data_IF_747763239645
#
_entry.id   IF_747763239645
#
_cell.length_a   1.000
_cell.length_b   1.000
_cell.length_c   1.000
_cell.angle_alpha   90.00
_cell.angle_beta   90.00
_cell.angle_gamma   90.00
#
_symmetry.space_group_name_H-M   'P 1'
#
loop_
_entity.id
_entity.type
_entity.pdbx_description
1 polymer ?
#
# COMPACT_ATOMS: atom_id res chain seq x y z
N UNK A 1 21.95 -37.99 21.05
CA UNK A 1 22.55 -38.40 20.42
C UNK A 1 22.80 -37.20 19.23
N UNK A 2 21.73 -36.89 18.58
CA UNK A 2 21.61 -36.23 17.21
C UNK A 2 21.79 -34.63 17.79
N UNK A 3 21.57 -34.15 19.04
CA UNK A 3 21.57 -32.49 19.70
C UNK A 3 22.98 -32.22 19.97
N UNK A 4 24.31 -33.45 20.43
CA UNK A 4 25.63 -33.52 20.70
C UNK A 4 26.31 -33.13 19.28
N UNK A 5 25.65 -33.54 18.34
CA UNK A 5 26.44 -33.57 16.76
C UNK A 5 26.03 -32.26 16.58
N UNK A 6 24.73 -31.71 16.34
CA UNK A 6 24.25 -30.09 16.23
C UNK A 6 25.25 -29.09 16.82
N UNK A 7 25.16 -29.36 18.19
CA UNK A 7 26.33 -28.56 18.98
C UNK A 7 27.48 -28.31 18.70
N UNK A 8 28.23 -29.99 18.16
CA UNK A 8 29.61 -29.70 17.86
C UNK A 8 29.38 -29.40 16.46
N UNK A 9 28.34 -29.64 15.28
CA UNK A 9 28.74 -28.41 13.59
C UNK A 9 27.89 -26.94 14.31
N UNK A 10 27.62 -26.73 15.76
CA UNK A 10 27.28 -25.12 15.77
C UNK A 10 28.65 -24.73 16.52
N UNK A 11 29.55 -25.40 17.04
CA UNK A 11 30.49 -24.99 17.86
C UNK A 11 31.61 -25.15 16.96
N UNK A 12 31.59 -25.73 15.40
CA UNK A 12 32.58 -25.76 14.34
C UNK A 12 32.31 -24.50 13.58
N UNK A 13 31.04 -24.24 13.10
CA UNK A 13 30.72 -22.93 12.76
C UNK A 13 31.03 -21.28 13.58
N UNK A 14 30.87 -21.13 14.96
CA UNK A 14 30.99 -20.56 15.57
C UNK A 14 32.79 -20.46 15.40
N UNK A 15 33.34 -21.09 15.53
CA UNK A 15 34.92 -21.21 15.51
C UNK A 15 35.38 -20.76 14.49
N UNK A 16 34.47 -21.37 12.92
CA UNK A 16 34.81 -20.96 11.59
C UNK A 16 34.85 -19.69 11.47
N UNK A 17 33.55 -18.57 11.87
CA UNK A 17 33.56 -17.26 11.96
C UNK A 17 34.62 -16.70 12.57
N UNK A 18 34.61 -17.21 14.28
CA UNK A 18 36.00 -16.21 14.96
C UNK A 18 37.58 -16.81 14.11
N UNK A 19 37.41 -18.01 13.29
CA UNK A 19 38.99 -18.43 13.25
C UNK A 19 39.06 -17.24 11.87
N UNK A 20 37.60 -17.12 10.83
CA UNK A 20 38.09 -16.15 9.73
C UNK A 20 38.51 -14.86 10.25
N UNK A 21 37.73 -14.24 11.23
CA UNK A 21 38.22 -12.88 11.87
C UNK A 21 39.56 -12.64 12.82
N UNK A 22 40.35 -14.42 12.81
CA UNK A 22 41.72 -14.31 13.49
C UNK A 22 42.68 -14.06 12.22
N UNK A 23 42.33 -14.32 11.02
CA UNK A 23 42.89 -14.01 10.01
C UNK A 23 43.16 -12.47 9.36
N UNK A 24 42.05 -11.84 9.84
CA UNK A 24 41.73 -10.70 9.46
C UNK A 24 41.84 -9.56 11.16
N UNK A 25 41.96 -9.53 12.22
CA UNK A 25 42.66 -9.37 12.94
C UNK A 25 44.20 -9.86 13.09
N UNK A 26 44.85 -10.92 12.49
CA UNK A 26 46.14 -10.70 12.36
C UNK A 26 46.76 -9.61 11.28
N UNK A 27 46.25 -9.31 10.56
CA UNK A 27 46.57 -8.07 9.34
C UNK A 27 47.05 -7.14 10.07
N UNK A 28 45.88 -6.70 11.47
CA UNK A 28 46.01 -5.17 11.89
C UNK A 28 46.17 -5.99 13.39
N UNK A 29 47.69 -5.69 13.33
CA UNK A 29 48.51 -5.83 14.65
C UNK A 29 47.79 -5.08 15.83
N UNK A 30 46.72 -5.79 16.23
CA UNK A 30 46.03 -5.88 18.08
C UNK A 30 46.00 -6.85 18.63
N UNK A 31 46.78 -6.92 20.05
CA UNK A 31 46.69 -7.87 20.99
C UNK A 31 45.44 -9.06 21.23
N UNK A 32 45.88 -9.95 21.25
CA UNK A 32 45.26 -11.33 21.06
C UNK A 32 44.41 -11.71 22.11
N UNK A 33 43.02 -11.26 22.05
CA UNK A 33 42.27 -11.77 23.13
C UNK A 33 42.29 -13.38 22.74
N UNK A 34 42.57 -14.20 24.03
CA UNK A 34 42.31 -15.51 24.07
C UNK A 34 40.76 -15.83 23.78
N UNK A 35 40.30 -16.56 23.00
CA UNK A 35 39.18 -16.97 22.77
C UNK A 35 39.19 -18.08 23.86
N UNK A 36 39.47 -18.64 25.04
CA UNK A 36 39.20 -19.11 26.15
C UNK A 36 38.53 -18.45 26.87
N UNK A 37 38.49 -17.51 27.16
CA UNK A 37 37.78 -16.11 28.21
C UNK A 37 36.64 -15.99 27.58
N UNK A 38 36.05 -15.64 26.54
CA UNK A 38 34.84 -15.28 25.75
C UNK A 38 34.45 -16.46 25.56
N UNK A 39 34.55 -17.76 25.29
CA UNK A 39 33.86 -19.08 25.87
C UNK A 39 33.38 -19.47 26.93
N UNK A 40 34.20 -19.05 27.91
CA UNK A 40 33.92 -19.61 29.55
C UNK A 40 32.85 -17.92 29.53
N UNK A 41 32.91 -17.22 29.43
CA UNK A 41 32.33 -15.72 29.55
C UNK A 41 30.71 -16.14 29.54
N UNK A 42 30.69 -16.90 27.73
CA UNK A 42 29.24 -16.99 26.69
C UNK A 42 28.49 -17.88 27.43
N UNK A 43 28.89 -19.32 28.63
CA UNK A 43 28.96 -20.28 28.88
C UNK A 43 27.85 -20.27 29.80
N UNK A 44 28.77 -19.17 30.83
CA UNK A 44 28.71 -18.64 32.35
C UNK A 44 27.37 -17.81 32.14
N UNK A 45 27.62 -16.86 31.09
CA UNK A 45 26.35 -16.01 31.44
C UNK A 45 25.32 -16.64 30.84
N UNK A 46 25.20 -17.41 29.63
CA UNK A 46 24.03 -18.11 29.56
C UNK A 46 23.71 -19.21 30.19
N UNK A 47 24.16 -19.98 31.08
CA UNK A 47 24.04 -20.94 32.16
C UNK A 47 23.21 -20.17 33.50
N UNK A 48 24.01 -18.96 33.56
CA UNK A 48 23.41 -17.67 34.86
C UNK A 48 22.09 -17.52 34.32
N UNK A 49 21.95 -16.61 32.74
CA UNK A 49 20.93 -16.50 32.66
C UNK A 49 19.40 -17.19 32.57
N UNK A 50 20.08 -18.25 32.13
CA UNK A 50 18.86 -19.61 32.28
C UNK A 50 18.37 -20.21 33.34
N UNK A 51 19.29 -19.86 34.69
CA UNK A 51 18.85 -20.33 35.77
C UNK A 51 17.69 -19.48 36.49
N UNK A 52 18.31 -18.08 35.64
CA UNK A 52 17.01 -17.29 36.50
C UNK A 52 15.16 -17.06 35.84
N UNK A 53 15.19 -17.74 34.67
CA UNK A 53 14.03 -18.22 34.04
C UNK A 53 13.17 -19.23 35.35
N UNK A 54 14.55 -19.85 35.57
CA UNK A 54 13.85 -21.13 36.07
C UNK A 54 13.76 -20.82 37.66
N UNK A 55 14.16 -19.99 38.25
CA UNK A 55 13.95 -19.05 39.41
C UNK A 55 12.24 -18.06 39.60
N UNK A 56 12.33 -17.84 38.38
CA UNK A 56 10.77 -17.31 38.40
C UNK A 56 9.76 -17.70 38.45
N UNK A 57 9.89 -19.07 37.78
CA UNK A 57 8.57 -20.33 37.59
C UNK A 57 8.64 -20.49 39.08
N UNK A 58 9.33 -21.01 40.13
CA UNK A 58 9.50 -21.26 41.68
C UNK A 58 9.22 -20.20 42.57
N UNK A 59 7.57 -19.98 42.70
CA UNK A 59 6.89 -18.97 43.62
C UNK A 59 7.66 -19.65 45.09
N UNK A 60 8.19 -20.32 45.77
CA UNK A 60 8.12 -21.26 46.75
C UNK A 60 9.60 -21.80 47.15
N UNK A 61 10.71 -20.96 46.77
CA UNK A 61 12.22 -20.81 47.41
C UNK A 61 12.66 -19.65 47.79
N UNK A 62 12.10 -19.29 49.23
CA UNK A 62 12.60 -18.69 50.24
C UNK A 62 14.10 -18.35 50.29
N UNK A 63 14.54 -17.36 50.11
CA UNK A 63 16.14 -16.88 50.34
C UNK A 63 16.50 -16.02 49.53
N UNK A 64 17.37 -14.95 50.22
CA UNK A 64 17.55 -13.77 49.39
C UNK A 64 19.19 -14.09 49.07
N UNK A 65 18.78 -15.05 47.63
CA UNK A 65 20.33 -14.77 47.04
C UNK A 65 20.45 -13.44 46.57
N UNK A 66 21.06 -12.41 47.23
CA UNK A 66 21.92 -11.31 47.39
C UNK A 66 23.35 -11.39 45.66
N UNK A 67 22.62 -11.84 44.53
CA UNK A 67 23.98 -12.27 43.84
C UNK A 67 24.00 -11.22 42.96
N UNK A 68 24.98 -10.48 42.38
CA UNK A 68 25.24 -9.56 41.48
C UNK A 68 24.60 -9.69 40.04
N UNK A 69 23.34 -8.95 40.47
CA UNK A 69 22.23 -8.95 39.00
C UNK A 69 22.88 -7.90 38.12
N UNK A 70 23.77 -6.84 38.15
CA UNK A 70 24.69 -5.57 37.34
C UNK A 70 25.43 -6.41 36.33
N UNK A 71 26.17 -7.31 37.29
CA UNK A 71 27.82 -7.58 36.54
C UNK A 71 27.75 -8.44 34.92
N UNK A 72 26.18 -9.51 35.31
CA UNK A 72 26.24 -10.43 34.00
C UNK A 72 25.22 -9.77 32.83
N UNK A 73 24.37 -8.74 33.25
CA UNK A 73 23.48 -8.03 31.83
C UNK A 73 24.67 -7.23 31.10
N UNK A 74 25.56 -6.64 32.14
CA UNK A 74 26.47 -5.42 31.34
C UNK A 74 27.31 -6.03 30.55
N UNK A 75 28.11 -7.27 31.16
CA UNK A 75 28.76 -8.21 30.71
C UNK A 75 28.38 -8.56 29.60
N UNK A 76 26.89 -9.24 29.32
CA UNK A 76 26.69 -9.67 27.72
C UNK A 76 26.62 -8.43 26.55
N UNK A 77 25.88 -7.18 27.41
CA UNK A 77 25.75 -6.30 26.47
C UNK A 77 27.50 -5.45 25.77
N UNK A 78 28.81 -5.82 26.96
CA UNK A 78 29.71 -5.37 26.18
C UNK A 78 30.73 -5.92 25.05
N UNK A 79 29.96 -7.65 25.62
CA UNK A 79 30.59 -8.76 24.09
C UNK A 79 30.17 -8.49 23.23
N UNK A 80 28.49 -8.43 23.31
CA UNK A 80 27.52 -7.87 21.85
C UNK A 80 27.92 -6.72 21.23
N UNK A 81 27.77 -5.83 22.10
CA UNK A 81 28.66 -4.50 21.64
C UNK A 81 30.13 -4.46 21.16
N UNK A 82 30.68 -5.46 21.53
CA UNK A 82 32.19 -5.05 20.61
C UNK A 82 32.45 -6.15 19.33
N UNK A 83 31.29 -7.43 19.42
CA UNK A 83 31.22 -8.44 18.40
C UNK A 83 30.49 -7.57 16.86
N UNK A 84 29.69 -6.38 17.21
CA UNK A 84 29.31 -6.00 15.87
C UNK A 84 29.37 -4.92 15.52
N UNK A 85 30.49 -4.27 16.42
CA UNK A 85 30.92 -2.92 16.21
C UNK A 85 31.56 -2.94 14.57
N UNK A 86 32.31 -3.53 14.21
CA UNK A 86 33.12 -3.58 13.26
C UNK A 86 32.20 -4.85 11.51
N UNK A 87 30.88 -5.46 12.19
CA UNK A 87 30.37 -5.65 11.15
C UNK A 87 29.77 -4.75 10.27
N UNK A 88 28.62 -4.47 8.97
CA UNK A 88 27.72 -4.84 8.00
C UNK A 88 26.28 -4.81 9.11
N UNK A 89 25.26 -3.64 8.80
CA UNK A 89 24.25 -3.94 9.32
C UNK A 89 23.96 -5.40 9.31
N UNK A 90 23.88 -5.92 8.02
CA UNK A 90 23.25 -7.56 7.94
C UNK A 90 24.46 -8.71 8.61
N UNK A 91 25.13 -8.56 8.56
CA UNK A 91 26.05 -9.49 9.52
C UNK A 91 25.83 -9.30 10.83
N UNK A 92 25.70 -7.96 11.24
CA UNK A 92 25.33 -7.66 13.02
C UNK A 92 24.12 -8.33 13.29
N UNK A 93 23.17 -8.26 12.66
CA UNK A 93 21.51 -8.67 12.42
C UNK A 93 22.00 -10.04 12.46
N UNK A 94 22.73 -10.88 11.58
CA UNK A 94 22.47 -12.32 11.40
C UNK A 94 22.92 -12.82 12.80
N UNK A 95 24.37 -11.90 13.09
CA UNK A 95 24.69 -13.04 14.41
C UNK A 95 23.88 -12.26 15.55
N UNK A 96 23.25 -11.16 15.79
CA UNK A 96 22.55 -11.39 16.82
C UNK A 96 21.21 -12.30 16.99
N UNK A 97 20.59 -12.37 15.69
CA UNK A 97 19.32 -13.88 15.20
C UNK A 97 20.18 -15.19 16.12
N UNK A 98 21.19 -15.52 15.66
CA UNK A 98 21.74 -16.72 15.88
C UNK A 98 21.57 -16.56 17.08
N UNK A 99 21.88 -15.61 18.07
CA UNK A 99 22.64 -15.23 19.77
C UNK A 99 21.01 -15.71 20.23
N UNK A 100 20.38 -14.93 19.58
CA UNK A 100 18.43 -14.97 20.78
C UNK A 100 17.89 -16.01 19.93
N UNK A 101 17.94 -16.72 18.26
CA UNK A 101 17.07 -17.76 17.87
C UNK A 101 17.65 -19.33 19.40
N UNK A 102 18.61 -19.08 19.65
CA UNK A 102 19.23 -20.29 20.39
C UNK A 102 18.27 -20.50 21.80
N UNK A 103 17.93 -19.04 22.26
CA UNK A 103 17.55 -19.14 23.48
C UNK A 103 15.94 -18.45 23.25
N UNK A 104 15.02 -18.93 24.04
CA UNK A 104 13.71 -18.37 24.40
C UNK A 104 13.85 -17.34 25.59
N UNK A 105 15.34 -16.84 26.07
CA UNK A 105 14.87 -15.72 27.44
C UNK A 105 14.72 -14.10 26.49
N UNK A 106 13.88 -13.76 27.24
CA UNK A 106 13.49 -12.32 27.18
C UNK A 106 14.61 -11.45 27.51
N UNK A 107 15.65 -11.25 28.60
CA UNK A 107 16.30 -10.54 28.42
C UNK A 107 17.61 -10.67 27.04
N UNK A 108 17.82 -11.59 27.44
CA UNK A 108 18.87 -11.77 25.85
C UNK A 108 18.12 -11.22 24.58
N UNK A 109 17.06 -11.89 24.21
CA UNK A 109 16.25 -11.17 23.34
C UNK A 109 16.45 -9.38 23.26
N UNK A 110 16.19 -9.17 24.35
CA UNK A 110 16.13 -7.41 24.74
C UNK A 110 17.96 -6.83 25.11
N UNK A 111 18.83 -7.48 25.59
CA UNK A 111 20.28 -7.00 25.33
C UNK A 111 20.47 -7.30 23.63
N UNK A 112 20.42 -8.90 23.29
CA UNK A 112 20.58 -8.82 21.60
C UNK A 112 20.16 -7.34 20.85
N UNK A 113 19.30 -7.68 20.71
CA UNK A 113 18.21 -6.17 19.91
C UNK A 113 18.47 -4.65 20.38
N UNK A 114 18.63 -4.61 22.13
CA UNK A 114 19.08 -3.62 22.03
C UNK A 114 20.37 -2.95 21.64
N UNK A 115 21.54 -3.76 21.39
CA UNK A 115 22.55 -3.55 21.10
C UNK A 115 22.54 -3.30 19.60
N UNK A 116 21.85 -4.30 18.90
CA UNK A 116 21.51 -3.65 17.34
C UNK A 116 21.06 -2.50 17.11
N UNK A 117 20.05 -1.61 18.10
CA UNK A 117 19.59 -0.56 17.86
C UNK A 117 20.59 0.58 18.16
N UNK A 118 21.37 0.71 19.28
CA UNK A 118 22.75 1.12 19.53
C UNK A 118 23.50 1.46 18.39
N UNK A 119 23.63 -0.07 17.83
CA UNK A 119 24.67 0.32 16.20
C UNK A 119 23.86 0.95 15.44
N UNK A 120 22.67 0.96 15.22
CA UNK A 120 21.92 1.54 14.27
C UNK A 120 21.69 2.96 14.11
N UNK A 121 21.76 3.57 15.43
CA UNK A 121 21.80 5.13 15.89
C UNK A 121 22.68 5.65 15.71
N UNK A 122 24.01 4.62 16.20
CA UNK A 122 25.40 5.30 16.57
C UNK A 122 26.49 5.54 15.35
N UNK A 123 25.84 4.36 13.88
CA UNK A 123 26.75 4.92 12.83
C UNK A 123 25.99 5.46 11.81
N UNK A 124 26.00 7.10 11.52
CA UNK A 124 25.33 7.99 10.56
C UNK A 124 25.70 7.44 9.44
N UNK A 125 26.91 6.79 8.92
CA UNK A 125 27.07 5.95 7.59
C UNK A 125 26.40 5.16 7.35
N UNK A 126 25.85 4.10 8.53
CA UNK A 126 25.30 2.72 8.15
C UNK A 126 23.57 3.13 8.19
N UNK A 127 23.39 4.69 8.72
CA UNK A 127 21.55 5.04 8.58
C UNK A 127 21.11 5.37 7.53
N UNK A 128 20.55 3.55 7.33
CA UNK A 128 19.42 3.42 5.91
C UNK A 128 17.83 3.32 6.62
N UNK A 129 17.08 4.18 6.51
CA UNK A 129 15.86 3.79 6.79
C UNK A 129 15.20 2.86 6.66
N UNK A 130 15.32 1.98 5.54
CA UNK A 130 14.85 0.51 5.10
C UNK A 130 15.59 -0.29 6.40
N UNK A 131 16.65 -0.12 6.71
CA UNK A 131 17.28 -0.62 7.94
C UNK A 131 16.47 -0.57 9.65
N UNK A 132 15.94 -0.22 9.54
CA UNK A 132 15.23 0.64 10.41
C UNK A 132 13.71 0.06 10.72
N UNK A 133 13.22 0.45 9.35
CA UNK A 133 11.98 -0.72 8.65
C UNK A 133 12.05 -2.06 9.23
N UNK A 134 13.31 -2.85 8.25
CA UNK A 134 13.66 -4.10 8.72
C UNK A 134 13.66 -4.96 9.59
N UNK A 135 14.23 -3.86 11.03
CA UNK A 135 14.39 -3.69 12.84
C UNK A 135 13.44 -3.60 13.15
N UNK A 136 12.76 -2.58 12.68
CA UNK A 136 10.89 -2.81 13.64
C UNK A 136 10.33 -4.00 13.19
N UNK A 137 10.02 -4.46 12.05
CA UNK A 137 9.44 -5.74 11.56
C UNK A 137 10.11 -7.06 12.58
N UNK A 138 11.44 -7.28 12.34
CA UNK A 138 11.70 -8.04 13.43
C UNK A 138 11.72 -8.02 14.71
N UNK A 139 11.62 -6.95 15.42
CA UNK A 139 11.16 -6.86 17.18
C UNK A 139 9.69 -6.98 17.46
N UNK A 140 8.97 -6.34 16.22
CA UNK A 140 7.32 -6.81 16.75
C UNK A 140 6.92 -8.21 16.15
N UNK A 141 7.57 -9.33 15.25
CA UNK A 141 7.58 -10.40 15.84
C UNK A 141 7.53 -10.81 16.62
N UNK A 142 9.44 -10.67 17.64
CA UNK A 142 9.59 -11.04 18.54
C UNK A 142 8.78 -10.83 19.57
N UNK A 143 8.34 -9.55 19.76
CA UNK A 143 7.31 -9.40 20.92
C UNK A 143 6.25 -10.39 20.66
N UNK A 144 5.62 -10.51 19.49
CA UNK A 144 4.66 -11.70 19.24
C UNK A 144 4.79 -12.75 19.90
N UNK A 145 5.67 -13.43 19.60
CA UNK A 145 6.35 -14.73 20.32
C UNK A 145 6.59 -15.24 21.45
N UNK A 146 7.03 -13.98 21.93
CA UNK A 146 7.52 -14.09 23.50
C UNK A 146 6.35 -13.92 24.32
N UNK A 147 5.28 -13.19 24.05
CA UNK A 147 3.84 -12.97 24.72
C UNK A 147 4.13 -11.96 25.74
N UNK A 148 3.71 -12.20 27.22
CA UNK A 148 3.47 -11.49 28.36
C UNK A 148 4.56 -11.04 29.16
N UNK A 149 5.80 -11.67 28.92
CA UNK A 149 6.90 -11.58 29.88
C UNK A 149 8.02 -10.72 29.01
N UNK A 150 7.62 -9.60 28.34
CA UNK A 150 8.39 -8.66 27.00
C UNK A 150 8.59 -7.32 27.76
N UNK A 151 8.49 -7.00 28.59
CA UNK A 151 8.27 -5.39 29.16
C UNK A 151 9.35 -4.59 28.51
N UNK A 152 10.70 -5.13 29.14
CA UNK A 152 11.76 -3.97 28.11
C UNK A 152 11.96 -4.26 26.85
N UNK A 153 11.54 -5.27 26.10
CA UNK A 153 11.09 -5.45 24.52
C UNK A 153 10.42 -4.79 24.02
N UNK A 154 8.65 -4.73 24.45
CA UNK A 154 8.06 -3.55 23.88
C UNK A 154 8.49 -1.93 24.28
N UNK A 155 8.97 -2.35 25.30
CA UNK A 155 9.67 -0.39 25.55
C UNK A 155 10.77 -0.24 24.53
N UNK A 156 11.38 -1.42 24.10
CA UNK A 156 12.37 -0.93 22.84
C UNK A 156 11.70 -1.03 21.25
N UNK A 157 10.75 -1.62 21.02
CA UNK A 157 9.83 -1.78 20.37
C UNK A 157 9.22 -0.58 20.06
N UNK A 158 8.95 0.07 21.14
CA UNK A 158 7.92 1.22 20.97
C UNK A 158 9.28 2.10 20.77
N UNK A 159 10.21 2.51 21.45
CA UNK A 159 11.17 3.86 20.91
C UNK A 159 11.39 3.61 19.58
N UNK A 160 11.70 2.39 18.52
CA UNK A 160 12.15 2.08 17.47
C UNK A 160 11.08 2.43 16.61
N UNK A 161 9.90 2.60 17.13
CA UNK A 161 8.58 2.92 16.40
C UNK A 161 8.09 4.29 16.22
N UNK A 162 8.63 5.01 16.95
CA UNK A 162 8.64 6.59 17.21
C UNK A 162 10.18 6.79 16.57
N UNK A 163 10.45 6.59 16.53
CA UNK A 163 12.47 6.93 15.69
C UNK A 163 11.79 6.88 14.23
N UNK A 164 10.95 5.72 14.04
CA UNK A 164 11.21 5.45 12.76
C UNK A 164 9.75 6.07 12.19
N UNK A 165 9.17 6.52 12.57
CA UNK A 165 7.66 7.38 12.70
C UNK A 165 8.13 8.61 12.23
N UNK A 166 9.07 9.35 13.09
CA UNK A 166 9.48 10.45 13.40
C UNK A 166 10.76 10.61 11.77
N UNK A 167 11.02 9.85 11.53
CA UNK A 167 12.29 9.94 10.71
C UNK A 167 11.77 10.14 9.08
N UNK A 168 10.74 8.75 8.84
CA UNK A 168 10.10 8.61 8.08
C UNK A 168 9.35 9.91 7.78
N UNK A 169 8.70 10.95 8.73
CA UNK A 169 8.03 12.07 8.25
C UNK A 169 9.02 13.43 8.22
N UNK A 170 9.95 13.33 8.38
CA UNK A 170 11.15 14.29 8.00
C UNK A 170 11.26 13.90 6.28
N UNK A 171 11.72 12.67 5.97
CA UNK A 171 11.57 12.17 4.70
C UNK A 171 10.32 12.68 3.97
N UNK A 172 9.52 12.71 4.57
CA UNK A 172 8.34 12.92 3.55
C UNK A 172 7.82 14.31 3.77
N UNK A 173 8.03 14.90 4.31
CA UNK A 173 8.12 16.67 4.57
C UNK A 173 8.81 17.06 3.14
N UNK A 174 9.73 16.58 2.65
CA UNK A 174 10.93 16.76 1.76
C UNK A 174 10.06 16.87 0.55
N UNK A 175 8.80 15.99 0.21
CA UNK A 175 8.34 15.79 -1.03
C UNK A 175 7.03 17.20 -0.95
N UNK A 176 6.69 17.45 0.00
CA UNK A 176 5.59 18.58 0.38
C UNK A 176 6.10 19.73 0.25
N UNK A 177 7.09 19.97 0.50
CA UNK A 177 8.43 21.77 0.31
C UNK A 177 8.99 21.21 -0.96
N UNK A 178 8.48 21.32 -2.29
CA UNK A 178 8.86 21.86 -3.79
C UNK A 178 9.83 22.58 -3.98
N UNK A 179 11.22 22.73 -4.23
CA UNK A 179 11.41 24.14 -4.99
C UNK A 179 10.85 25.22 -5.32
N UNK A 180 9.50 24.76 -6.03
CA UNK A 180 8.39 25.64 -6.59
C UNK A 180 7.37 25.04 -6.93
N UNK A 181 6.06 25.14 -6.48
CA UNK A 181 4.81 24.99 -6.54
C UNK A 181 4.51 25.18 -8.04
N UNK A 182 4.89 26.15 -8.69
CA UNK A 182 4.14 26.60 -9.89
C UNK A 182 4.58 25.16 -11.09
N UNK A 183 5.67 24.30 -10.79
CA UNK A 183 6.07 23.26 -11.72
C UNK A 183 6.04 21.95 -11.09
N UNK A 184 5.12 22.05 -10.09
CA UNK A 184 4.67 20.64 -8.93
C UNK A 184 5.03 19.67 -9.93
N UNK A 185 3.70 19.62 -10.96
CA UNK A 185 3.62 18.45 -11.67
C UNK A 185 5.06 17.36 -12.26
N UNK A 186 5.75 19.01 -12.55
CA UNK A 186 6.95 18.54 -13.55
C UNK A 186 8.24 17.58 -12.55
N UNK A 187 7.81 18.10 -11.57
CA UNK A 187 8.42 17.65 -10.14
C UNK A 187 8.15 16.62 -9.46
N UNK A 188 6.60 16.33 -9.45
CA UNK A 188 6.08 14.83 -8.91
C UNK A 188 6.31 13.70 -10.28
N UNK A 189 6.66 14.46 -11.34
CA UNK A 189 6.69 12.93 -12.49
C UNK A 189 7.82 12.44 -12.42
N UNK A 190 8.97 13.41 -12.38
CA UNK A 190 10.50 13.25 -12.46
C UNK A 190 10.51 12.33 -10.82
N UNK A 191 10.70 10.58 -11.89
CA UNK A 191 11.37 10.01 -10.65
C UNK A 191 12.62 9.97 -10.01
N UNK A 192 13.62 11.00 -10.16
CA UNK A 192 14.79 11.61 -9.74
C UNK A 192 14.74 11.97 -8.68
N UNK A 193 13.29 12.73 -8.43
CA UNK A 193 13.14 13.63 -7.49
C UNK A 193 12.54 12.75 -6.04
N UNK A 194 13.10 12.79 -4.87
CA UNK A 194 12.43 12.06 -3.48
C UNK A 194 13.00 10.57 -4.11
N UNK A 195 14.04 10.08 -4.44
CA UNK A 195 13.97 8.53 -4.74
C UNK A 195 13.76 8.13 -3.28
N UNK A 196 14.28 8.91 -2.46
CA UNK A 196 14.75 8.12 -0.92
C UNK A 196 13.49 7.84 -0.43
N UNK A 197 12.60 8.92 0.04
CA UNK A 197 11.10 9.06 0.06
C UNK A 197 10.40 7.69 -0.40
N UNK A 198 10.71 7.75 -1.85
CA UNK A 198 9.34 6.69 -2.83
C UNK A 198 9.78 5.81 -1.84
N UNK A 199 11.39 5.21 -2.18
CA UNK A 199 12.06 3.84 -1.59
C UNK A 199 11.34 3.40 -0.08
N UNK A 200 11.25 4.66 0.82
CA UNK A 200 11.26 4.21 2.15
C UNK A 200 9.79 4.06 2.14
N UNK A 201 8.69 4.51 1.93
CA UNK A 201 7.24 4.61 1.29
C UNK A 201 6.74 3.85 0.71
N UNK A 202 7.55 2.97 -0.34
CA UNK A 202 6.90 1.76 -1.06
C UNK A 202 7.43 0.49 0.15
N UNK A 203 8.27 0.05 1.51
CA UNK A 203 8.02 -0.62 2.13
C UNK A 203 7.20 -0.28 3.55
N UNK A 204 6.86 1.01 3.64
CA UNK A 204 5.86 1.13 4.54
C UNK A 204 4.06 0.70 4.07
N UNK A 205 4.54 -0.24 3.92
CA UNK A 205 2.45 -1.16 3.28
C UNK A 205 1.83 -1.56 4.60
N UNK A 206 0.97 -0.90 4.76
CA UNK A 206 0.46 -1.26 5.64
C UNK A 206 0.10 -2.06 5.85
N UNK A 207 -0.13 -3.20 5.49
CA UNK A 207 -0.11 -4.76 5.24
C UNK A 207 0.51 -5.36 5.96
N UNK A 208 2.35 -4.88 6.06
CA UNK A 208 3.50 -5.57 6.27
C UNK A 208 3.68 -4.77 7.37
N UNK A 209 3.62 -3.33 8.19
CA UNK A 209 3.93 -3.39 9.31
C UNK A 209 3.19 -3.20 10.14
N UNK A 210 1.93 -2.76 10.19
CA UNK A 210 1.30 -3.12 11.21
C UNK A 210 0.27 -1.85 10.49
N UNK A 211 -1.45 -1.84 11.65
CA UNK A 211 -2.19 -1.28 11.18
C UNK A 211 -2.44 0.44 10.58
N UNK A 212 -1.63 1.03 11.61
CA UNK A 212 -1.65 2.69 11.59
C UNK A 212 -0.33 3.32 11.17
N UNK A 213 0.96 2.56 10.88
CA UNK A 213 2.58 3.54 10.70
C UNK A 213 2.14 4.28 9.99
N UNK A 214 2.02 4.25 8.73
CA UNK A 214 1.45 4.81 7.54
C UNK A 214 1.08 6.40 8.17
N UNK A 215 -0.51 6.15 8.90
CA UNK A 215 -0.94 7.61 9.34
C UNK A 215 -0.68 8.09 10.24
N UNK A 216 0.60 7.19 11.34
CA UNK A 216 1.28 8.15 12.09
C UNK A 216 2.21 9.03 11.37
N UNK A 217 3.09 8.68 10.35
CA UNK A 217 3.99 9.15 9.91
C UNK A 217 3.20 10.54 9.29
N UNK A 218 2.05 10.40 8.31
CA UNK A 218 1.55 11.28 7.83
C UNK A 218 1.06 12.36 8.95
N UNK A 219 0.34 12.04 10.04
CA UNK A 219 0.55 12.95 11.26
C UNK A 219 1.34 13.80 11.29
N UNK A 220 2.49 13.39 11.88
CA UNK A 220 3.68 13.88 12.30
C UNK A 220 4.04 14.75 10.72
N UNK A 221 3.91 14.45 9.45
CA UNK A 221 4.56 14.99 8.45
C UNK A 221 3.75 16.18 8.43
N UNK A 222 2.36 16.04 8.52
CA UNK A 222 1.01 17.73 8.39
C UNK A 222 1.65 18.50 9.49
N UNK A 223 1.99 18.14 10.81
CA UNK A 223 2.30 18.87 11.69
C UNK A 223 3.14 19.80 11.51
N UNK A 224 3.89 18.91 10.72
CA UNK A 224 5.56 20.02 10.63
C UNK A 224 5.40 20.83 9.39
N UNK A 225 4.94 20.04 8.34
CA UNK A 225 4.19 20.81 6.70
C UNK A 225 3.29 22.29 7.42
N UNK A 226 2.33 21.65 8.30
CA UNK A 226 1.32 23.09 8.73
C UNK A 226 2.10 24.33 8.76
N UNK A 227 3.55 24.01 9.57
CA UNK A 227 3.88 25.63 10.43
C UNK A 227 4.83 25.79 9.29
N UNK A 228 5.14 25.82 7.91
CA UNK A 228 5.95 25.98 7.12
C UNK A 228 5.24 26.34 5.53
N UNK A 229 4.34 25.90 5.49
CA UNK A 229 3.66 26.20 4.21
C UNK A 229 1.90 26.45 4.23
N UNK A 230 1.95 26.96 3.01
CA UNK A 230 0.46 27.01 3.13
C UNK A 230 -0.27 26.08 2.49
N UNK A 231 -1.91 25.92 3.50
CA UNK A 231 -2.94 24.97 3.31
C UNK A 231 -2.93 24.72 1.80
N UNK A 232 -2.95 25.37 1.20
CA UNK A 232 -3.41 25.45 -0.46
C UNK A 232 -2.19 24.83 -1.46
N UNK A 233 -1.03 25.33 -0.36
CA UNK A 233 0.39 24.89 -1.33
C UNK A 233 0.53 23.16 -0.98
N UNK A 234 0.08 23.01 0.04
CA UNK A 234 0.76 21.29 0.48
C UNK A 234 -0.63 20.56 -0.04
N UNK A 235 -1.67 20.87 -0.14
CA UNK A 235 -3.11 20.20 -1.51
C UNK A 235 -2.36 20.01 -2.66
N UNK A 236 -1.44 20.87 -3.16
CA UNK A 236 -1.25 20.75 -4.70
C UNK A 236 -0.14 19.33 -4.41
N UNK A 237 0.73 19.54 -3.59
CA UNK A 237 1.86 18.88 -3.24
C UNK A 237 1.57 17.57 -2.79
N UNK A 238 0.28 17.09 -2.12
CA UNK A 238 -0.36 15.74 -2.12
C UNK A 238 -0.34 14.79 -3.18
N UNK A 239 -0.25 15.23 -4.30
CA UNK A 239 -0.03 14.58 -5.18
C UNK A 239 1.60 14.08 -5.69
N UNK A 240 2.17 14.94 -5.22
CA UNK A 240 4.09 14.07 -5.30
C UNK A 240 4.35 13.30 -4.29
N UNK A 241 3.50 12.76 -3.27
CA UNK A 241 3.68 11.36 -2.40
C UNK A 241 3.99 10.44 -2.93
N UNK A 242 3.91 10.45 -4.18
CA UNK A 242 4.63 9.50 -4.89
C UNK A 242 4.86 7.81 -4.91
N UNK A 243 3.18 7.56 -4.32
CA UNK A 243 3.29 6.14 -4.16
C UNK A 243 2.04 5.58 -5.07
N UNK A 244 1.72 4.08 -4.55
CA UNK A 244 0.52 3.70 -5.33
C UNK A 244 -0.80 5.12 -4.86
N UNK A 245 -1.77 4.54 -5.80
CA UNK A 245 -3.38 5.30 -5.69
C UNK A 245 -3.82 5.22 -3.94
N UNK A 246 -3.73 4.30 -3.80
CA UNK A 246 -4.25 4.11 -2.05
C UNK A 246 -3.74 5.26 -1.36
N UNK A 247 -2.49 5.19 -1.38
CA UNK A 247 -1.77 5.77 0.10
C UNK A 247 -1.31 7.22 -0.73
N UNK A 248 -1.92 7.80 -1.91
CA UNK A 248 -2.07 8.79 -2.01
C UNK A 248 -3.39 8.95 -1.76
N UNK A 249 -4.87 8.28 -1.98
CA UNK A 249 -5.83 8.85 -1.54
C UNK A 249 -5.98 8.69 0.34
N UNK A 250 -5.38 7.91 0.82
CA UNK A 250 -5.39 8.19 2.56
C UNK A 250 -5.14 9.09 2.90
N UNK A 251 -3.35 9.91 2.52
CA UNK A 251 -2.65 11.46 2.35
C UNK A 251 -3.62 11.99 2.34
N UNK A 252 -4.69 12.51 0.89
CA UNK A 252 -5.37 13.11 0.78
C UNK A 252 -6.53 13.49 2.17
N UNK A 253 -7.33 11.92 2.62
CA UNK A 253 -8.46 12.01 3.26
C UNK A 253 -7.71 12.16 4.39
N UNK A 254 -6.68 12.33 5.39
CA UNK A 254 -6.28 12.63 6.31
C UNK A 254 -6.19 14.30 6.53
N UNK A 255 -5.53 14.56 5.10
CA UNK A 255 -5.00 16.04 5.01
C UNK A 255 -6.56 16.89 5.14
N UNK A 256 -7.45 16.10 4.55
CA UNK A 256 -9.03 17.05 4.57
C UNK A 256 -9.70 16.84 6.25
N UNK A 257 -9.57 15.44 6.51
CA UNK A 257 -10.05 15.26 7.86
C UNK A 257 -9.01 16.39 8.67
N UNK A 258 -8.59 16.89 9.03
CA UNK A 258 -7.60 17.64 9.95
C UNK A 258 -8.10 19.54 9.38
N UNK A 259 -7.98 19.71 7.89
CA UNK A 259 -8.42 20.77 7.35
C UNK A 259 -10.18 20.74 6.45
N UNK A 260 -10.89 20.69 7.42
CA UNK A 260 -12.05 20.72 6.57
C UNK A 260 -12.68 21.65 5.68
N UNK A 261 -12.12 23.17 5.76
CA UNK A 261 -11.87 24.00 4.82
C UNK A 261 -11.36 23.52 3.80
N UNK A 262 -10.40 22.76 2.90
CA UNK A 262 -10.36 22.91 1.84
C UNK A 262 -11.12 21.62 1.24
N UNK A 263 -12.42 21.29 1.51
CA UNK A 263 -13.03 20.09 0.94
C UNK A 263 -13.14 20.58 -0.79
N UNK A 264 -13.65 22.05 -1.32
CA UNK A 264 -13.13 21.87 -2.80
C UNK A 264 -11.93 22.06 -3.31
N UNK A 265 -11.19 22.10 -2.45
CA UNK A 265 -9.64 22.06 -3.18
C UNK A 265 -9.44 20.82 -3.47
N UNK A 266 -9.76 19.96 -2.38
CA UNK A 266 -9.25 17.95 -2.24
C UNK A 266 -10.57 17.33 -3.19
N UNK A 267 -11.56 17.61 -3.47
CA UNK A 267 -12.43 17.26 -4.14
C UNK A 267 -11.98 16.35 -5.48
N UNK A 268 -11.36 17.18 -6.29
CA UNK A 268 -10.95 17.01 -7.12
C UNK A 268 -10.02 16.16 -7.86
N UNK A 269 -9.33 16.07 -6.81
CA UNK A 269 -7.97 15.08 -6.43
C UNK A 269 -8.55 13.58 -5.63
N UNK A 270 -9.40 13.92 -4.79
CA UNK A 270 -9.80 12.54 -4.33
C UNK A 270 -11.27 11.70 -4.85
N UNK A 271 -11.63 12.13 -5.86
CA UNK A 271 -12.38 11.62 -6.87
C UNK A 271 -11.61 11.15 -8.32
N UNK A 272 -10.63 11.76 -8.49
CA UNK A 272 -9.33 10.82 -9.62
C UNK A 272 -8.94 10.36 -8.73
N UNK A 273 -8.25 10.12 -7.29
CA UNK A 273 -7.52 8.98 -6.71
C UNK A 273 -8.89 7.37 -6.88
N UNK A 274 -10.14 8.19 -6.39
CA UNK A 274 -10.41 6.66 -6.13
C UNK A 274 -11.27 6.29 -7.08
N UNK A 275 -11.01 6.82 -8.37
CA UNK A 275 -11.28 6.40 -9.73
C UNK A 275 -10.15 5.14 -10.14
N UNK A 276 -9.07 5.71 -9.74
CA UNK A 276 -7.63 4.79 -9.48
C UNK A 276 -7.29 4.13 -9.17
N UNK A 277 -7.78 4.02 -7.73
CA UNK A 277 -7.65 2.94 -6.00
C UNK A 277 -8.18 1.64 -6.51
N UNK A 278 -7.44 0.85 -5.40
CA UNK A 278 -8.22 -0.58 -5.67
C UNK A 278 -8.80 -0.31 -4.12
N UNK A 279 -9.79 0.06 -4.19
CA UNK A 279 -10.65 0.60 -2.88
C UNK A 279 -11.22 -1.00 -2.31
N UNK A 280 -10.46 -1.84 -2.64
CA UNK A 280 -11.44 -3.52 -1.77
C UNK A 280 -10.56 -3.79 -0.83
N UNK A 281 -8.60 -2.95 -1.61
CA UNK A 281 -7.78 -3.15 -0.09
C UNK A 281 -8.03 -2.11 0.77
N UNK A 282 -8.86 -1.28 1.18
CA UNK A 282 -8.75 -0.15 1.37
C UNK A 282 -9.51 -0.73 2.90
N UNK A 283 -8.83 -0.28 3.95
CA UNK A 283 -9.82 -0.55 5.50
C UNK A 283 -11.04 0.46 5.19
N UNK A 284 -11.82 -0.40 6.20
CA UNK A 284 -13.29 0.17 6.11
C UNK A 284 -13.86 1.28 6.53
N UNK A 285 -12.67 1.86 7.38
CA UNK A 285 -12.75 3.21 8.14
C UNK A 285 -12.59 4.60 6.79
N UNK A 286 -11.65 4.34 5.87
CA UNK A 286 -11.77 4.61 4.51
C UNK A 286 -13.03 4.89 3.65
N UNK A 287 -13.42 4.15 3.69
CA UNK A 287 -15.02 3.60 2.85
C UNK A 287 -16.10 4.56 3.47
N UNK A 288 -16.24 4.97 4.56
CA UNK A 288 -16.97 5.74 5.10
C UNK A 288 -16.51 6.97 5.09
N UNK A 289 -15.92 7.76 5.17
CA UNK A 289 -15.05 8.95 4.33
C UNK A 289 -14.92 9.44 2.67
N UNK A 290 -14.59 8.15 2.14
CA UNK A 290 -15.14 8.12 0.90
C UNK A 290 -16.00 8.46 0.22
N UNK A 291 -17.07 7.77 0.70
CA UNK A 291 -18.90 8.48 0.22
C UNK A 291 -19.13 9.59 -0.12
N UNK A 292 -18.80 10.88 0.84
CA UNK A 292 -19.22 11.85 0.48
C UNK A 292 -18.65 12.53 -0.94
N UNK A 293 -17.36 11.70 -1.32
CA UNK A 293 -16.30 12.19 -2.80
C UNK A 293 -17.20 11.20 -3.89
N UNK A 294 -17.99 10.10 -3.69
CA UNK A 294 -18.13 9.42 -4.61
C UNK A 294 -19.51 10.34 -5.30
N UNK A 295 -19.03 10.47 -6.59
CA UNK A 295 -20.36 10.41 -7.88
C UNK A 295 -20.82 9.50 -7.86
N UNK A 296 -22.38 9.87 -8.34
CA UNK A 296 -23.73 9.19 -7.61
C UNK A 296 -23.09 7.90 -8.53
N UNK A 297 -22.90 7.73 -9.82
CA UNK A 297 -22.67 6.58 -11.05
C UNK A 297 -21.57 5.60 -10.09
N UNK A 298 -20.60 6.43 -9.68
CA UNK A 298 -19.69 5.69 -9.02
C UNK A 298 -20.16 4.94 -7.23
N UNK A 299 -20.49 5.95 -6.80
CA UNK A 299 -21.44 5.22 -5.72
C UNK A 299 -22.17 3.82 -6.05
N UNK A 300 -23.23 4.25 -6.76
CA UNK A 300 -24.02 2.70 -7.29
C UNK A 300 -22.91 1.71 -8.02
N UNK A 301 -21.77 1.92 -8.69
CA UNK A 301 -20.96 0.77 -9.23
C UNK A 301 -20.76 0.15 -8.29
N UNK A 302 -20.34 0.86 -6.77
CA UNK A 302 -19.78 -0.13 -5.71
C UNK A 302 -20.84 -0.33 -4.92
N UNK A 303 -21.80 -0.42 -4.31
CA UNK A 303 -22.91 -0.67 -3.31
C UNK A 303 -23.60 -1.96 -3.78
N UNK A 304 -24.16 -1.86 -5.52
CA UNK A 304 -25.44 -2.16 -6.19
C UNK A 304 -24.62 -3.59 -6.72
N UNK A 305 -25.85 -4.70 -6.57
CA UNK A 305 -25.15 -6.07 -7.51
C UNK A 305 -25.58 -6.43 -8.77
N UNK A 306 -26.33 -5.25 -9.23
CA UNK A 306 -26.84 -4.94 -10.77
C UNK A 306 -27.08 -3.93 -10.98
N UNK A 307 -26.77 -3.44 -12.19
CA UNK A 307 -27.17 -1.84 -12.50
C UNK A 307 -28.08 -1.69 -13.46
N UNK A 308 -28.67 -0.45 -14.04
CA UNK A 308 -28.86 -0.26 -15.28
C UNK A 308 -28.54 1.27 -15.78
N UNK A 309 -27.84 1.06 -17.16
CA UNK A 309 -27.13 2.30 -17.55
C UNK A 309 -28.27 3.32 -17.92
N UNK A 310 -28.39 4.34 -18.10
CA UNK A 310 -29.17 5.52 -18.24
C UNK A 310 -28.29 6.82 -19.26
N UNK A 311 -28.88 6.91 -20.25
CA UNK A 311 -28.32 7.79 -20.82
C UNK A 311 -29.12 9.67 -21.16
N UNK A 312 -27.93 10.32 -20.50
CA UNK A 312 -28.31 11.24 -19.52
C UNK A 312 -28.87 12.85 -20.65
N UNK A 313 -28.54 11.93 -21.75
CA UNK A 313 -28.87 13.52 -22.80
C UNK A 313 -30.53 12.93 -23.42
N UNK A 314 -31.50 14.32 -22.91
CA UNK A 314 -32.46 14.29 -23.62
C UNK A 314 -33.75 12.91 -22.95
N UNK A 315 -34.87 13.01 -23.64
CA UNK A 315 -35.74 11.69 -23.02
C UNK A 315 -35.33 10.49 -23.66
N UNK A 316 -33.88 10.17 -23.51
CA UNK A 316 -33.27 8.65 -23.86
C UNK A 316 -33.34 7.63 -22.87
N UNK A 317 -32.91 6.77 -23.19
CA UNK A 317 -33.75 5.67 -22.43
C UNK A 317 -32.43 4.88 -22.04
N UNK A 318 -32.39 3.61 -21.36
CA UNK A 318 -31.76 2.51 -20.55
C UNK A 318 -30.97 1.90 -21.72
N UNK A 319 -29.69 1.28 -21.96
CA UNK A 319 -29.26 0.31 -22.20
C UNK A 319 -29.84 -0.51 -22.61
N UNK A 320 -29.93 -1.67 -23.29
CA UNK A 320 -30.24 -2.80 -23.30
C UNK A 320 -30.19 -3.46 -24.84
N UNK A 321 -30.15 -4.87 -25.16
CA UNK A 321 -30.15 -5.68 -26.44
C UNK A 321 -31.25 -5.57 -26.99
N UNK A 322 -31.22 -5.12 -28.68
CA UNK A 322 -32.40 -5.33 -29.26
C UNK A 322 -32.52 -7.22 -29.83
N UNK A 323 -33.32 -7.23 -29.20
CA UNK A 323 -33.59 -8.66 -29.27
C UNK A 323 -33.38 -9.94 -31.12
N UNK A 324 -33.24 -8.87 -32.25
CA UNK A 324 -33.33 -9.58 -33.48
C UNK A 324 -32.25 -9.49 -34.19
N UNK A 325 -31.24 -7.97 -33.31
CA UNK A 325 -29.94 -7.49 -33.88
C UNK A 325 -28.93 -7.74 -33.22
N UNK A 326 -28.88 -8.50 -31.65
CA UNK A 326 -28.04 -8.32 -31.04
C UNK A 326 -27.63 -6.65 -30.88
N UNK A 327 -27.49 -5.80 -31.22
CA UNK A 327 -27.40 -4.42 -31.21
C UNK A 327 -27.94 -3.75 -29.68
N UNK A 328 -26.59 -3.18 -29.46
CA UNK A 328 -27.15 -2.17 -28.25
C UNK A 328 -28.04 -1.09 -28.49
N UNK A 329 -28.93 -0.72 -28.00
CA UNK A 329 -29.70 0.02 -27.98
C UNK A 329 -30.57 0.63 -26.72
N UNK A 330 -30.79 2.22 -26.73
CA UNK A 330 -31.82 2.60 -25.64
C UNK A 330 -32.72 2.87 -25.47
N UNK A 331 -33.79 1.83 -24.63
CA UNK A 331 -35.08 2.05 -24.20
C UNK A 331 -35.92 2.68 -22.92
N UNK A 332 -36.78 3.13 -22.99
CA UNK A 332 -37.81 3.72 -22.64
C UNK A 332 -37.87 2.89 -20.67
N UNK A 333 -37.92 3.93 -19.97
CA UNK A 333 -37.96 3.67 -18.19
C UNK A 333 -39.03 2.40 -18.16
N UNK A 334 -40.61 2.11 -19.07
CA UNK A 334 -41.10 1.19 -18.78
C UNK A 334 -40.28 -0.17 -19.57
N UNK A 335 -39.37 0.02 -19.92
CA UNK A 335 -38.65 -1.51 -20.20
C UNK A 335 -37.37 -1.66 -19.25
N UNK A 336 -36.97 -0.60 -18.01
CA UNK A 336 -35.97 -0.93 -17.04
C UNK A 336 -35.40 -2.31 -17.35
N UNK A 337 -36.34 -3.75 -16.92
CA UNK A 337 -36.17 -4.70 -16.43
C UNK A 337 -35.27 -5.66 -18.04
N UNK A 338 -35.45 -5.28 -19.06
CA UNK A 338 -34.55 -5.45 -20.25
C UNK A 338 -33.19 -4.77 -20.05
N UNK A 339 -32.74 -3.62 -18.80
CA UNK A 339 -32.15 -2.95 -19.17
C UNK A 339 -30.99 -3.27 -17.83
N UNK A 340 -31.02 -4.10 -17.14
CA UNK A 340 -30.37 -4.54 -15.38
C UNK A 340 -29.00 -5.37 -16.24
N UNK A 341 -28.00 -4.94 -15.92
CA UNK A 341 -26.55 -5.89 -16.10
C UNK A 341 -26.19 -6.06 -14.76
N UNK A 342 -25.88 -7.28 -14.59
CA UNK A 342 -24.94 -7.72 -13.24
C UNK A 342 -23.47 -6.98 -13.82
N UNK A 343 -22.36 -6.89 -12.79
CA UNK A 343 -20.66 -6.40 -13.66
C UNK A 343 -19.83 -7.05 -12.70
N UNK A 344 -19.10 -7.55 -13.11
CA UNK A 344 -17.29 -7.51 -12.54
C UNK A 344 -16.51 -6.57 -12.25
N UNK A 345 -15.93 -5.99 -11.21
CA UNK A 345 -15.04 -5.04 -11.14
C UNK A 345 -13.48 -5.80 -11.29
N UNK A 346 -13.18 -4.97 -11.75
CA UNK A 346 -11.53 -5.37 -12.18
C UNK A 346 -10.69 -4.39 -11.48
N UNK A 347 -9.72 -4.53 -11.67
CA UNK A 347 -8.57 -3.49 -11.10
C UNK A 347 -8.72 -2.23 -11.35
N UNK A 348 -9.01 -1.44 -10.47
CA UNK A 348 -9.22 0.03 -10.59
C UNK A 348 -10.57 0.42 -11.12
N UNK A 349 -11.15 1.15 -12.07
CA UNK A 349 -12.64 1.81 -12.84
C UNK A 349 -12.34 0.96 -13.94
N UNK A 350 -12.15 -0.41 -13.62
CA UNK A 350 -12.98 -1.24 -14.91
C UNK A 350 -13.41 -2.17 -14.95
N UNK A 351 -14.37 -2.23 -15.97
CA UNK A 351 -15.43 -3.49 -15.42
C UNK A 351 -16.27 -4.40 -16.81
N UNK A 352 -16.73 -5.32 -16.59
CA UNK A 352 -16.82 -5.96 -17.10
C UNK A 352 -18.93 -6.01 -17.10
N UNK A 353 -19.35 -5.90 -18.24
CA UNK A 353 -21.06 -5.56 -17.65
C UNK A 353 -21.66 -6.73 -18.46
N UNK A 354 -22.52 -7.81 -17.89
CA UNK A 354 -23.50 -8.69 -18.39
C UNK A 354 -24.84 -8.46 -18.31
N UNK A 355 -25.67 -8.50 -19.47
CA UNK A 355 -27.21 -8.31 -19.11
C UNK A 355 -27.68 -9.44 -18.27
N UNK A 356 -28.48 -9.28 -17.59
CA UNK A 356 -28.99 -10.14 -16.61
C UNK A 356 -29.92 -10.74 -17.71
N UNK A 357 -31.05 -9.97 -18.32
CA UNK A 357 -32.59 -10.67 -19.37
C UNK A 357 -31.80 -11.25 -20.46
N UNK A 358 -30.71 -10.70 -21.23
CA UNK A 358 -30.31 -11.73 -22.44
C UNK A 358 -28.61 -12.36 -22.03
N UNK A 359 -28.27 -12.44 -21.15
CA UNK A 359 -27.12 -12.60 -20.37
C UNK A 359 -25.80 -13.07 -21.67
N UNK A 360 -26.01 -12.12 -22.04
CA UNK A 360 -24.62 -11.18 -22.98
C UNK A 360 -24.03 -10.21 -22.35
N UNK A 361 -22.47 -10.45 -23.12
CA UNK A 361 -22.34 -8.68 -22.24
C UNK A 361 -22.09 -7.69 -23.53
N UNK A 362 -21.57 -6.30 -22.85
CA UNK A 362 -21.71 -5.39 -23.92
C UNK A 362 -20.26 -5.44 -24.63
N UNK A 363 -20.20 -5.54 -25.98
CA UNK A 363 -19.36 -5.62 -26.72
C UNK A 363 -18.54 -4.67 -27.82
N UNK A 364 -17.35 -3.85 -27.77
CA UNK A 364 -16.90 -3.25 -28.99
C UNK A 364 -16.95 -4.51 -30.04
N UNK A 365 -17.40 -4.56 -31.47
CA UNK A 365 -16.77 -5.17 -32.07
C UNK A 365 -15.61 -4.22 -33.14
N UNK A 366 -14.84 -5.17 -33.53
CA UNK A 366 -13.73 -4.97 -34.62
C UNK A 366 -14.11 -4.60 -35.81
N UNK A 367 -15.20 -3.85 -36.26
CA UNK A 367 -15.47 -3.84 -38.07
C UNK A 367 -14.14 -3.87 -38.37
N UNK A 368 -13.57 -4.63 -39.17
CA UNK A 368 -12.22 -4.00 -39.92
C UNK A 368 -12.63 -3.45 -41.23
N UNK A 369 -13.00 -2.25 -40.81
CA UNK A 369 -13.08 -1.39 -41.77
C UNK A 369 -11.56 -0.88 -42.57
N UNK A 370 -12.18 -1.49 -43.56
CA UNK A 370 -11.28 -1.20 -44.78
C UNK A 370 -11.92 -0.65 -45.77
N UNK A 371 -12.36 0.92 -45.36
CA UNK A 371 -12.92 1.37 -46.32
C UNK A 371 -11.98 2.92 -46.01
N UNK A 372 -11.27 3.04 -47.50
CA UNK A 372 -10.82 4.32 -47.99
C UNK A 372 -11.91 5.62 -48.22
N UNK A 373 -12.15 6.29 -46.73
CA UNK A 373 -12.80 7.27 -46.95
C UNK A 373 -12.25 8.39 -46.36
N UNK A 374 -11.72 8.95 -46.92
CA UNK A 374 -11.08 10.42 -46.90
C UNK A 374 -11.79 11.32 -45.86
N UNK A 375 -12.65 11.20 -45.04
CA UNK A 375 -13.51 11.91 -44.05
C UNK A 375 -14.00 10.48 -43.06
N UNK A 376 -13.62 11.23 -42.35
CA UNK A 376 -13.80 9.66 -40.82
C UNK A 376 -15.13 9.98 -40.97
N UNK A 377 -15.95 8.46 -40.68
CA UNK A 377 -17.27 8.36 -40.02
C UNK A 377 -17.02 9.23 -38.60
N UNK A 378 -17.80 10.08 -38.36
CA UNK A 378 -17.56 10.80 -36.76
C UNK A 378 -18.30 9.57 -35.78
N UNK A 379 -19.24 9.16 -36.03
CA UNK A 379 -18.93 7.61 -34.82
C UNK A 379 -19.05 5.92 -36.19
N UNK A 380 -19.24 5.00 -34.97
CA UNK A 380 -18.75 4.13 -35.79
C UNK A 380 -20.10 3.20 -34.89
N UNK A 381 -21.03 2.75 -35.62
CA UNK A 381 -21.75 1.51 -34.96
C UNK A 381 -21.22 0.12 -34.88
N UNK A 382 -20.71 0.09 -34.00
CA UNK A 382 -19.83 -1.18 -33.55
C UNK A 382 -19.96 -1.89 -31.95
N UNK A 383 -21.34 -1.27 -31.50
CA UNK A 383 -21.68 -1.75 -30.59
C UNK A 383 -22.77 -3.17 -30.28
N UNK A 384 -22.08 -4.27 -29.90
CA UNK A 384 -23.58 -5.65 -30.07
C UNK A 384 -23.24 -6.03 -28.30
N UNK A 385 -24.88 -6.78 -28.25
CA UNK A 385 -24.24 -7.98 -27.33
C UNK A 385 -23.55 -8.88 -27.94
N UNK A 386 -23.07 -9.96 -26.85
CA UNK A 386 -22.11 -11.32 -27.26
C UNK A 386 -22.11 -12.15 -26.24
N UNK A 387 -21.96 -13.03 -26.25
CA UNK A 387 -21.64 -14.39 -25.48
C UNK A 387 -19.91 -13.97 -24.51
N UNK A 388 -19.06 -13.47 -25.64
CA UNK A 388 -17.81 -13.21 -24.67
C UNK A 388 -17.60 -11.86 -24.26
N UNK A 389 -17.02 -11.97 -23.30
CA UNK A 389 -16.98 -10.44 -22.37
C UNK A 389 -16.14 -9.80 -22.88
N UNK A 390 -16.20 -8.17 -22.47
CA UNK A 390 -15.02 -6.94 -23.03
C UNK A 390 -15.27 -6.35 -21.79
N UNK A 391 -14.14 -5.79 -21.54
CA UNK A 391 -13.43 -4.68 -20.79
C UNK A 391 -13.78 -3.25 -20.81
N UNK A 392 -14.54 -2.37 -20.14
CA UNK A 392 -14.56 -1.30 -20.11
C UNK A 392 -14.25 -0.46 -19.06
N UNK A 393 -13.66 0.63 -19.96
CA UNK A 393 -13.01 1.20 -18.20
C UNK A 393 -13.93 2.80 -17.78
N UNK A 394 -14.48 2.93 -16.99
CA UNK A 394 -15.26 4.12 -16.22
C UNK A 394 -14.64 5.05 -15.69
N UNK A 395 -14.75 6.33 -16.85
CA UNK A 395 -14.85 7.99 -16.43
C UNK A 395 -15.62 8.40 -16.02
N UNK A 396 -15.58 8.95 -14.91
CA UNK A 396 -15.92 9.82 -13.86
C UNK A 396 -15.75 10.86 -14.38
N UNK A 397 -17.44 12.09 -14.69
CA UNK A 397 -17.68 13.29 -14.73
C UNK A 397 -18.77 13.69 -14.01
N UNK A 398 -18.64 14.51 -13.20
CA UNK A 398 -19.71 14.76 -12.06
C UNK A 398 -19.99 13.77 -11.58
N UNK A 399 -21.89 13.85 -12.00
CA UNK A 399 -22.34 12.34 -11.24
C UNK A 399 -22.58 11.03 -11.95
N UNK A 400 -21.97 11.57 -13.43
CA UNK A 400 -22.08 10.61 -14.36
C UNK A 400 -20.90 9.91 -15.02
N UNK A 401 -20.57 8.57 -16.00
CA UNK A 401 -20.16 8.14 -16.35
C UNK A 401 -19.71 7.73 -18.05
N UNK A 402 -18.52 7.98 -18.34
CA UNK A 402 -18.32 7.50 -19.53
C UNK A 402 -17.55 6.23 -19.78
N UNK A 403 -18.23 5.52 -20.17
CA UNK A 403 -17.62 3.93 -20.67
C UNK A 403 -16.56 4.05 -21.69
N UNK A 404 -15.16 3.38 -21.60
CA UNK A 404 -14.35 4.05 -22.75
C UNK A 404 -13.85 1.84 -22.98
N UNK A 405 -13.57 1.75 -24.29
CA UNK A 405 -12.73 0.46 -24.25
C UNK A 405 -11.42 0.97 -24.10
N UNK A 406 -10.72 0.78 -22.99
CA UNK A 406 -8.83 0.78 -23.17
C UNK A 406 -8.17 0.50 -24.17
N UNK A 407 -8.46 -0.59 -24.93
CA UNK A 407 -7.73 -1.12 -26.14
C UNK A 407 -7.69 0.14 -27.37
N UNK A 408 -9.08 -0.18 -28.34
CA UNK A 408 -9.59 0.88 -29.13
C UNK A 408 -9.56 2.39 -28.98
N UNK A 409 -9.80 2.59 -27.67
CA UNK A 409 -9.80 4.11 -26.88
C UNK A 409 -11.07 4.56 -27.69
N UNK A 410 -12.34 4.30 -27.44
CA UNK A 410 -13.43 4.61 -28.03
C UNK A 410 -14.18 4.16 -26.89
N UNK A 411 -14.82 5.70 -26.65
CA UNK A 411 -16.67 6.04 -26.09
C UNK A 411 -17.51 5.01 -26.07
N UNK A 412 -18.52 4.19 -25.39
CA UNK A 412 -20.25 4.20 -25.83
C UNK A 412 -20.71 5.54 -25.80
N UNK A 413 -21.68 5.48 -26.42
CA UNK A 413 -22.71 6.30 -26.73
C UNK A 413 -23.26 6.12 -27.20
N UNK A 414 -24.62 6.98 -26.85
CA UNK A 414 -26.32 6.67 -26.87
C UNK A 414 -27.10 7.99 -27.62
N UNK A 415 -26.44 9.20 -27.20
CA UNK A 415 -26.88 10.10 -27.13
C UNK A 415 -26.95 11.11 -28.57
N UNK A 416 -26.91 10.78 -29.49
CA UNK A 416 -27.25 11.58 -30.81
C UNK A 416 -28.81 11.26 -31.45
N UNK A 417 -29.60 12.12 -31.66
CA UNK A 417 -30.76 12.27 -31.81
C UNK A 417 -31.06 11.63 -33.28
N UNK A 418 -29.99 11.85 -34.28
CA UNK A 418 -29.96 10.83 -35.77
C UNK A 418 -29.61 9.65 -35.50
N UNK A 419 -29.76 8.98 -34.70
CA UNK A 419 -28.94 7.29 -34.59
C UNK A 419 -30.37 6.47 -34.11
N UNK A 420 -30.73 6.29 -35.50
CA UNK A 420 -31.91 5.19 -35.04
C UNK A 420 -32.22 4.42 -36.46
N UNK A 421 -32.98 2.92 -36.04
CA UNK A 421 -33.06 2.28 -36.65
C UNK A 421 -34.48 1.92 -36.38
N UNK A 422 -35.18 1.91 -37.38
CA UNK A 422 -37.07 2.36 -37.64
C UNK A 422 -37.34 2.65 -36.55
N UNK A 423 -37.62 2.21 -34.99
CA UNK A 423 -38.33 2.57 -33.65
C UNK A 423 -37.21 2.55 -32.94
N UNK A 424 -35.72 2.05 -32.93
CA UNK A 424 -35.29 1.71 -32.18
C UNK A 424 -33.84 2.68 -32.30
N UNK A 425 -33.07 3.65 -31.02
CA UNK A 425 -31.98 4.24 -31.09
C UNK A 425 -30.98 3.59 -30.48
N UNK A 426 -29.80 3.78 -31.74
CA UNK A 426 -28.77 2.89 -31.25
C UNK A 426 -27.52 3.62 -30.24
N UNK A 427 -27.17 2.76 -30.03
CA UNK A 427 -25.69 2.71 -29.28
C UNK A 427 -24.43 2.32 -30.10
N UNK A 428 -23.59 3.62 -30.44
CA UNK A 428 -22.25 3.14 -31.23
C UNK A 428 -21.16 4.36 -30.36
N UNK A 429 -20.06 3.97 -31.07
CA UNK A 429 -18.81 4.56 -30.40
C UNK A 429 -18.52 5.60 -30.92
N UNK A 430 -17.25 6.78 -30.12
CA UNK A 430 -16.92 7.65 -30.55
C UNK A 430 -15.49 7.72 -30.43
N UNK A 431 -14.74 8.38 -31.43
CA UNK A 431 -13.16 8.07 -31.08
C UNK A 431 -12.90 8.75 -29.79
N UNK A 432 -11.57 8.34 -28.70
CA UNK A 432 -11.56 9.22 -27.73
C UNK A 432 -11.15 10.74 -27.85
N UNK A 433 -10.80 11.11 -28.97
CA UNK A 433 -9.95 12.44 -29.79
C UNK A 433 -11.66 13.27 -29.99
N UNK A 434 -12.26 12.59 -29.96
CA UNK A 434 -13.78 13.27 -30.10
C UNK A 434 -14.29 13.40 -29.42
N UNK A 435 -14.32 13.18 -27.77
CA UNK A 435 -14.88 12.70 -26.71
C UNK A 435 -15.11 14.22 -26.33
N UNK A 436 -14.24 15.04 -26.14
CA UNK A 436 -14.74 16.62 -26.21
C UNK A 436 -15.95 17.39 -26.36
N UNK A 437 -15.74 16.98 -28.00
CA UNK A 437 -16.87 17.51 -28.61
C UNK A 437 -17.84 16.86 -28.63
N UNK A 438 -18.45 16.18 -28.09
CA UNK A 438 -19.48 14.97 -28.02
C UNK A 438 -19.60 14.22 -26.76
N UNK A 439 -19.15 14.79 -25.45
CA UNK A 439 -19.19 14.52 -24.44
C UNK A 439 -20.72 13.71 -24.05
N UNK A 440 -21.61 15.49 -24.33
CA UNK A 440 -22.96 15.00 -23.61
C UNK A 440 -22.98 13.90 -24.33
N UNK A 441 -23.26 13.13 -25.82
CA UNK A 441 -23.33 11.80 -25.91
C UNK A 441 -23.34 10.59 -25.36
N UNK A 442 -21.81 10.58 -24.64
CA UNK A 442 -21.39 9.67 -24.28
C UNK A 442 -21.42 9.31 -22.97
N UNK A 443 -22.26 10.60 -21.91
CA UNK A 443 -22.36 10.30 -20.26
C UNK A 443 -23.52 9.18 -20.46
N UNK A 444 -23.35 8.54 -19.05
CA UNK A 444 -24.39 7.77 -18.79
C UNK A 444 -24.66 8.03 -17.31
N UNK A 445 -25.70 7.78 -16.74
CA UNK A 445 -25.69 7.67 -15.33
C UNK A 445 -26.43 6.16 -15.07
N UNK A 446 -25.43 5.51 -14.06
CA UNK A 446 -25.73 4.43 -13.08
C UNK A 446 -26.51 4.32 -12.43
N UNK A 447 -27.36 3.63 -12.60
CA UNK A 447 -28.47 2.79 -11.54
C UNK A 447 -28.30 1.99 -11.06
N UNK A 448 -29.05 1.87 -9.72
CA UNK A 448 -29.25 0.65 -8.98
C UNK A 448 -29.92 -0.04 -9.20
N UNK A 449 -30.18 -1.23 -9.94
CA UNK A 449 -31.06 -2.48 -10.71
C UNK A 449 -31.37 -3.70 -10.10
N UNK A 450 -30.59 -3.72 -8.37
CA UNK A 450 -30.00 -4.33 -7.82
C UNK A 450 -32.02 -5.57 -8.04
N UNK A 451 -32.95 -4.31 -7.40
CA UNK A 451 -34.04 -5.21 -7.14
C UNK A 451 -34.07 -6.21 -8.62
N UNK A 452 -33.88 -5.91 -9.74
CA UNK A 452 -34.35 -6.53 -10.70
C UNK A 452 -33.46 -7.68 -11.11
N UNK A 453 -32.63 -8.32 -10.37
CA UNK A 453 -31.93 -9.76 -10.03
C UNK A 453 -33.04 -10.46 -9.35
#
# INVERSE_FOLDING_TARGET
MALQYILLLKFLFLNAVLARNQNVLEANKRETINNSTLLEVHVRLFNDLLAKDAAVKDKNIGGPIAVKTHDCIDELEDVLTTAVQDYEWWSATYLIKEVVNNTQNATVHYIGYKVLWRKLITDKLQYDPAYVIDFYSILKNVTRDLGTRTGPLIALETEVRVQLVERSAQLLEVTLHPANYNNINAICMNTSNYVVARRILTQLDATKMGEHIFEEILNVTFDAVEQLESKADTVKALNCLGLNANQRLIAHLMFLQRNNDLHELLYNNIQQLVGSCDLNSLAPKYWERIGAFLPTSMEVLHNSSAVCIHNVTGGFGYLSECSQTSLMCTFQNGYKYRSAFRFERLLGNRYIFQSIFWQNYIKLENSGFNGNSTVPPAFIKNIYGSATPSVWQAVFVGNNVALVDPSMRQYLCGGNQSMWSNAEQYVYSRRAEDFQLYQHECLWLIEDCSDMI
#
